data_IF_683357292807
#
_entry.id   IF_683357292807
#
_cell.length_a   1.000
_cell.length_b   1.000
_cell.length_c   1.000
_cell.angle_alpha   90.00
_cell.angle_beta   90.00
_cell.angle_gamma   90.00
#
_symmetry.space_group_name_H-M   'P 1'
#
loop_
_entity.id
_entity.type
_entity.pdbx_description
1 polymer ?
#
# COMPACT_ATOMS: atom_id res chain seq x y z
N UNK A 1 10.49 10.79 0.81
CA UNK A 1 11.20 9.36 0.54
C UNK A 1 10.57 8.78 0.05
N UNK A 2 10.50 8.69 -1.31
CA UNK A 2 9.95 7.26 -2.21
C UNK A 2 11.11 6.09 -1.64
N UNK A 3 9.90 5.16 -1.23
CA UNK A 3 10.31 3.47 -1.03
C UNK A 3 10.01 2.76 -2.56
N UNK A 4 10.88 1.85 -3.12
CA UNK A 4 10.55 1.47 -3.69
C UNK A 4 9.35 0.30 -3.48
N UNK A 5 8.75 0.17 -4.62
CA UNK A 5 7.42 -0.90 -4.82
C UNK A 5 7.75 -2.49 -4.18
N UNK A 6 8.98 -2.77 -5.08
CA UNK A 6 9.40 -4.15 -4.12
C UNK A 6 9.80 -4.33 -2.64
N UNK A 7 10.28 -3.22 -2.03
CA UNK A 7 10.33 -3.30 -0.56
C UNK A 7 9.50 -3.32 0.15
N UNK A 8 8.41 -2.64 -0.19
CA UNK A 8 6.89 -2.76 0.29
C UNK A 8 6.01 -3.71 0.03
N UNK A 9 6.26 -4.34 -1.02
CA UNK A 9 5.71 -5.70 -1.20
C UNK A 9 6.33 -6.84 -0.41
N UNK A 10 7.69 -7.05 0.05
CA UNK A 10 8.47 -7.67 0.51
C UNK A 10 8.33 -7.39 2.59
N UNK A 11 7.85 -6.45 2.80
CA UNK A 11 7.83 -6.11 4.26
C UNK A 11 6.22 -6.86 4.34
N UNK A 12 5.43 -6.26 3.33
CA UNK A 12 3.86 -6.33 3.92
C UNK A 12 4.03 -8.18 3.78
N UNK A 13 4.67 -8.80 3.16
CA UNK A 13 4.82 -10.35 2.72
C UNK A 13 5.04 -10.50 3.97
N UNK A 14 6.36 -10.18 4.66
CA UNK A 14 6.73 -10.46 6.11
C UNK A 14 5.99 -10.33 7.41
N UNK A 15 5.10 -9.57 7.20
CA UNK A 15 4.53 -8.88 8.04
C UNK A 15 3.42 -9.93 7.76
N UNK A 16 2.80 -10.49 6.97
CA UNK A 16 1.49 -11.42 7.02
C UNK A 16 2.03 -12.68 7.60
N UNK A 17 3.42 -12.96 7.40
CA UNK A 17 3.91 -14.49 8.20
C UNK A 17 4.32 -14.34 9.54
N UNK A 18 4.75 -13.05 10.24
CA UNK A 18 5.22 -12.83 11.96
C UNK A 18 4.23 -11.97 12.33
N UNK A 19 3.08 -11.22 11.55
CA UNK A 19 1.96 -10.61 12.15
C UNK A 19 2.74 -9.73 13.15
N UNK A 20 3.92 -9.09 13.51
CA UNK A 20 4.84 -8.23 14.18
C UNK A 20 5.58 -7.20 13.84
N UNK A 21 4.56 -6.25 13.96
CA UNK A 21 5.28 -4.80 12.88
C UNK A 21 6.92 -4.28 13.58
N UNK A 22 6.97 -4.50 14.97
CA UNK A 22 8.78 -4.08 15.29
C UNK A 22 9.32 -5.05 14.63
N UNK A 23 9.29 -5.90 14.51
CA UNK A 23 10.03 -7.03 13.80
C UNK A 23 10.42 -6.82 12.04
N UNK A 24 9.44 -6.90 11.44
CA UNK A 24 9.41 -6.28 10.21
C UNK A 24 9.99 -4.80 10.12
N UNK A 25 9.40 -4.04 10.83
CA UNK A 25 10.20 -2.82 10.55
C UNK A 25 12.15 -2.51 11.13
N UNK A 26 12.24 -3.26 12.31
CA UNK A 26 13.88 -3.93 12.32
C UNK A 26 14.36 -4.68 11.10
N UNK A 27 13.84 -5.45 10.30
CA UNK A 27 14.22 -6.20 9.29
C UNK A 27 14.37 -5.47 8.03
N UNK A 28 13.53 -4.88 7.88
CA UNK A 28 13.33 -3.61 6.80
C UNK A 28 13.83 -2.36 6.76
N UNK A 29 14.74 -1.97 8.22
CA UNK A 29 14.98 -0.96 8.34
C UNK A 29 14.21 0.38 8.07
N UNK A 30 12.77 0.38 8.24
CA UNK A 30 11.76 1.15 7.96
C UNK A 30 11.50 1.92 9.40
N UNK A 31 10.68 2.89 9.26
CA UNK A 31 9.67 3.18 10.52
C UNK A 31 8.08 2.78 10.66
N UNK A 32 7.96 2.14 11.78
CA UNK A 32 6.78 1.50 11.89
C UNK A 32 5.54 2.14 11.43
N UNK A 33 5.93 3.98 11.30
CA UNK A 33 4.63 4.22 10.95
C UNK A 33 4.62 4.13 9.40
N UNK A 34 5.87 3.95 8.46
CA UNK A 34 5.75 3.49 7.14
C UNK A 34 4.92 2.10 6.89
N UNK A 35 5.00 1.10 7.68
CA UNK A 35 4.36 0.41 8.07
C UNK A 35 3.21 0.59 7.99
N UNK A 36 2.39 0.69 9.14
CA UNK A 36 1.61 1.23 9.26
C UNK A 36 0.45 1.96 8.39
N UNK A 37 1.01 2.52 7.52
CA UNK A 37 1.08 3.29 6.18
C UNK A 37 0.82 2.64 5.46
N UNK A 38 1.09 1.82 5.04
CA UNK A 38 1.59 0.42 4.04
C UNK A 38 0.24 -0.14 4.20
N UNK A 39 0.24 -1.28 5.06
CA UNK A 39 -1.26 -1.76 5.40
C UNK A 39 -2.64 -1.22 5.67
N UNK A 40 -2.29 -0.11 6.13
CA UNK A 40 -3.78 0.87 5.90
C UNK A 40 -4.36 0.95 4.33
N UNK A 41 -2.82 1.47 3.36
CA UNK A 41 -3.29 1.39 1.77
C UNK A 41 -3.56 0.20 1.54
N UNK A 42 -2.95 -0.85 1.72
CA UNK A 42 -3.20 -2.55 1.35
C UNK A 42 -4.69 -2.89 1.72
N UNK A 43 -5.68 -2.22 3.01
CA UNK A 43 -6.66 -2.59 3.73
C UNK A 43 -7.93 -1.54 2.42
N UNK A 44 -7.38 -0.20 2.67
CA UNK A 44 -8.11 0.89 1.75
C UNK A 44 -8.31 -0.04 0.58
N UNK A 45 -7.01 -0.12 -0.47
CA UNK A 45 -6.86 -0.50 -1.72
C UNK A 45 -7.90 -2.14 -1.83
N UNK A 46 -7.88 -2.90 -0.38
CA UNK A 46 -8.91 -4.51 -0.78
C UNK A 46 -8.53 -5.09 -1.48
N UNK A 47 -7.68 -4.77 -2.30
CA UNK A 47 -6.88 -5.88 -3.14
C UNK A 47 -8.09 -6.92 -4.63
N UNK A 48 -7.28 -6.73 -5.46
CA UNK A 48 -7.29 -7.84 -6.91
C UNK A 48 -7.84 -7.56 -8.10
N UNK A 49 -8.94 -6.57 -8.12
CA UNK A 49 -9.56 -6.00 -8.74
C UNK A 49 -10.11 -4.78 -8.98
N UNK A 50 -9.21 -4.01 -8.60
CA UNK A 50 -9.14 -2.36 -9.27
C UNK A 50 -8.85 -2.76 -10.45
N UNK A 51 -9.67 -2.90 -11.60
CA UNK A 51 -10.09 -2.52 -12.66
C UNK A 51 -9.81 -0.86 -12.12
N UNK A 52 -9.06 -0.07 -12.77
CA UNK A 52 -9.46 1.30 -13.07
C UNK A 52 -10.54 1.20 -14.16
N UNK A 53 -12.35 1.88 -13.58
CA UNK A 53 -12.60 2.04 -14.42
C UNK A 53 -12.17 2.94 -14.34
N UNK A 54 -11.47 3.32 -15.64
CA UNK A 54 -11.64 4.30 -16.92
C UNK A 54 -12.77 4.71 -17.45
N UNK A 55 -13.38 5.75 -17.38
CA UNK A 55 -14.68 6.49 -17.91
C UNK A 55 -15.57 6.67 -16.37
N UNK A 56 -15.17 7.87 -15.93
CA UNK A 56 -16.11 8.88 -16.22
C UNK A 56 -15.60 10.33 -16.27
N UNK A 57 -15.11 9.40 -18.08
CA UNK A 57 -15.23 11.02 -19.30
C UNK A 57 -16.68 11.26 -18.76
N UNK A 58 -16.88 12.45 -18.64
CA UNK A 58 -18.35 13.62 -18.83
C UNK A 58 -18.57 14.27 -17.95
N UNK A 59 -17.99 15.35 -17.66
CA UNK A 59 -18.47 16.56 -17.11
C UNK A 59 -18.12 17.49 -18.24
N UNK A 60 -18.25 17.84 -19.78
CA UNK A 60 -18.57 19.08 -20.60
C UNK A 60 -19.87 19.18 -19.96
N UNK A 61 -19.11 20.68 -18.75
CA UNK A 61 -20.25 21.97 -18.58
C UNK A 61 -19.63 22.80 -19.93
N UNK A 62 -20.66 22.59 -21.06
CA UNK A 62 -21.47 23.68 -22.01
C UNK A 62 -21.91 24.99 -20.87
N UNK A 63 -21.08 26.24 -20.74
CA UNK A 63 -22.06 27.45 -20.94
C UNK A 63 -21.10 28.50 -20.76
#
# INVERSE_FOLDING_TARGET
MAHSTELRNKALSYYEQCKNISKVAQAYQISRNTLYLWIRLKAQTGSLNHQVKGQNANKLNSQ
#
